data_IF_570955002756
#
_entry.id   IF_570955002756
#
_cell.length_a   1.000
_cell.length_b   1.000
_cell.length_c   1.000
_cell.angle_alpha   90.00
_cell.angle_beta   90.00
_cell.angle_gamma   90.00
#
_symmetry.space_group_name_H-M   'P 1'
#
loop_
_entity.id
_entity.type
_entity.pdbx_description
1 polymer ?
#
# COMPACT_ATOMS: atom_id res chain seq x y z
N UNK A 1 11.48 -0.90 -10.69
CA UNK A 1 10.78 0.10 -10.23
C UNK A 1 11.86 1.15 -9.89
N UNK A 2 12.98 0.82 -9.49
CA UNK A 2 13.83 1.62 -9.09
C UNK A 2 14.48 2.30 -10.42
N UNK A 3 15.06 1.41 -11.22
CA UNK A 3 15.30 1.74 -12.75
C UNK A 3 14.19 2.54 -12.95
N UNK A 4 13.19 2.49 -13.63
CA UNK A 4 11.52 3.30 -13.65
C UNK A 4 11.82 4.60 -13.13
N UNK A 5 11.70 5.07 -11.83
CA UNK A 5 12.00 6.27 -11.18
C UNK A 5 13.59 6.99 -12.02
N UNK A 6 14.69 6.32 -11.58
CA UNK A 6 15.67 7.09 -12.42
C UNK A 6 15.45 7.43 -13.45
N UNK A 7 14.93 6.95 -14.31
CA UNK A 7 14.57 6.84 -16.07
C UNK A 7 13.67 8.12 -15.76
N UNK A 8 12.69 7.96 -15.26
CA UNK A 8 11.79 9.39 -15.29
C UNK A 8 12.40 10.71 -14.68
N UNK A 9 13.34 10.30 -13.69
CA UNK A 9 14.17 11.74 -13.22
C UNK A 9 14.83 12.32 -14.25
N UNK A 10 15.98 11.12 -14.99
CA UNK A 10 16.98 11.66 -16.45
C UNK A 10 15.71 12.04 -17.57
N UNK A 11 15.06 11.54 -17.65
CA UNK A 11 13.84 12.39 -18.80
C UNK A 11 13.59 13.72 -18.53
N UNK A 12 13.58 14.28 -17.38
CA UNK A 12 12.81 15.27 -16.76
C UNK A 12 13.90 16.42 -16.95
N UNK A 13 14.95 15.95 -16.48
CA UNK A 13 16.47 16.31 -16.32
C UNK A 13 17.02 16.61 -17.52
N UNK A 14 16.77 16.02 -18.70
CA UNK A 14 17.31 16.63 -20.13
C UNK A 14 16.31 17.12 -20.92
N UNK A 15 15.09 17.33 -20.31
CA UNK A 15 14.34 18.58 -20.72
C UNK A 15 14.39 19.87 -20.05
N UNK A 16 15.18 19.65 -19.17
CA UNK A 16 15.69 21.10 -18.43
C UNK A 16 15.03 21.71 -17.10
N UNK A 17 14.28 20.15 -16.45
CA UNK A 17 13.49 20.66 -15.71
C UNK A 17 14.23 20.12 -14.58
N UNK A 18 14.32 20.62 -13.26
CA UNK A 18 14.47 19.67 -11.74
C UNK A 18 13.87 18.58 -11.28
N UNK A 19 13.92 17.41 -10.98
CA UNK A 19 13.58 16.09 -10.86
C UNK A 19 14.58 15.21 -9.41
N UNK A 20 13.58 14.61 -8.96
CA UNK A 20 14.05 13.88 -7.88
C UNK A 20 13.13 12.49 -7.39
N UNK A 21 13.49 11.25 -7.51
CA UNK A 21 12.71 10.17 -6.98
C UNK A 21 13.36 10.33 -5.13
N UNK A 22 12.65 10.61 -4.25
CA UNK A 22 12.57 10.60 -2.69
C UNK A 22 13.68 8.71 -2.08
N UNK A 23 12.57 8.16 -2.44
CA UNK A 23 12.83 6.67 -1.98
C UNK A 23 14.21 6.21 -2.56
N UNK A 24 14.75 6.73 -3.79
CA UNK A 24 16.12 6.22 -4.27
C UNK A 24 17.18 6.94 -4.24
N UNK A 25 17.12 8.05 -3.92
CA UNK A 25 18.10 9.84 -4.06
C UNK A 25 18.12 9.75 -2.39
N UNK A 26 17.90 9.39 -1.73
CA UNK A 26 18.07 9.72 -0.08
C UNK A 26 17.95 8.47 0.83
N UNK A 27 18.41 8.55 2.24
CA UNK A 27 17.87 7.71 3.30
C UNK A 27 16.81 8.40 3.67
N UNK A 28 15.71 7.02 4.02
CA UNK A 28 14.47 7.39 4.39
C UNK A 28 14.95 7.80 5.80
N UNK A 29 14.12 9.19 6.24
CA UNK A 29 14.40 9.29 8.04
C UNK A 29 13.28 7.74 8.41
N UNK A 30 14.02 7.36 9.28
CA UNK A 30 12.55 6.39 10.04
C UNK A 30 12.54 6.91 11.28
N UNK A 31 10.95 6.96 11.60
CA UNK A 31 10.97 7.25 13.33
C UNK A 31 9.99 6.16 14.21
N UNK A 32 10.89 5.33 14.95
CA UNK A 32 10.56 4.70 15.41
C UNK A 32 9.94 4.86 17.01
N UNK A 33 9.81 5.68 17.12
CA UNK A 33 9.59 5.59 18.51
C UNK A 33 7.92 6.84 18.72
N UNK A 34 7.45 6.71 18.15
CA UNK A 34 5.61 7.28 17.94
C UNK A 34 4.93 6.77 18.25
N UNK A 35 3.99 7.14 18.93
CA UNK A 35 2.82 7.13 19.45
C UNK A 35 1.85 5.89 18.35
N UNK A 36 1.70 5.97 17.25
CA UNK A 36 1.04 5.35 16.87
C UNK A 36 1.72 4.12 15.52
N UNK A 37 3.13 4.21 15.95
CA UNK A 37 4.04 3.15 15.62
C UNK A 37 5.14 3.68 14.49
N UNK A 38 6.04 3.02 13.98
CA UNK A 38 7.00 3.26 12.87
C UNK A 38 6.38 4.13 11.91
N UNK A 39 6.71 5.41 11.46
CA UNK A 39 6.89 5.93 10.51
C UNK A 39 8.17 6.35 9.32
N UNK A 40 8.31 6.80 8.62
CA UNK A 40 9.10 7.89 7.37
C UNK A 40 8.22 9.08 7.06
N UNK A 41 10.01 9.85 6.94
CA UNK A 41 9.62 11.26 6.68
C UNK A 41 8.92 11.29 4.80
N UNK A 42 8.66 10.22 4.52
CA UNK A 42 8.09 9.98 3.37
C UNK A 42 7.39 8.54 3.05
N UNK A 43 6.59 9.44 2.28
CA UNK A 43 4.85 8.17 2.49
C UNK A 43 4.18 8.03 0.59
N UNK A 44 4.79 7.06 0.32
CA UNK A 44 3.92 6.65 -1.47
C UNK A 44 2.23 6.76 -1.36
N UNK A 45 2.09 6.25 -0.40
CA UNK A 45 0.33 5.93 -0.07
C UNK A 45 -0.36 7.59 0.19
N UNK A 46 0.50 8.38 0.71
CA UNK A 46 0.27 9.80 0.79
C UNK A 46 0.40 10.86 -0.66
N UNK A 47 1.02 10.15 -1.71
CA UNK A 47 1.89 10.70 -2.52
C UNK A 47 0.52 10.42 -3.69
N UNK A 48 0.31 9.13 -3.83
CA UNK A 48 -0.38 8.19 -4.91
C UNK A 48 -2.28 8.93 -4.20
N UNK A 49 -2.18 9.34 -3.09
CA UNK A 49 -3.58 9.88 -2.59
C UNK A 49 -3.50 11.26 -3.18
N UNK A 50 -2.27 11.90 -2.79
CA UNK A 50 -2.21 13.67 -2.99
C UNK A 50 -2.60 13.79 -4.85
N UNK A 51 -1.78 12.86 -5.75
CA UNK A 51 -1.58 12.64 -6.94
C UNK A 51 -3.31 12.13 -7.67
N UNK A 52 -4.48 12.60 -6.60
CA UNK A 52 -5.49 11.78 -7.40
C UNK A 52 -5.51 10.38 -7.65
N UNK A 53 -4.77 9.52 -7.36
CA UNK A 53 -5.15 8.31 -7.93
C UNK A 53 -5.56 6.99 -6.88
N UNK A 54 -5.85 7.52 -6.21
CA UNK A 54 -6.69 6.42 -4.94
C UNK A 54 -6.93 7.05 -3.54
N UNK A 55 -7.83 6.18 -2.68
CA UNK A 55 -7.59 6.44 -1.39
C UNK A 55 -7.77 5.69 -0.25
N UNK A 56 -7.22 5.73 0.75
CA UNK A 56 -6.72 4.68 1.97
C UNK A 56 -7.77 3.28 2.29
N UNK A 57 -7.42 1.99 3.11
CA UNK A 57 -8.14 1.06 3.02
C UNK A 57 -8.01 0.43 4.45
N UNK A 58 -8.85 -0.38 4.79
CA UNK A 58 -9.04 -0.61 6.13
C UNK A 58 -7.77 -1.12 6.96
N UNK A 59 -7.06 -2.04 5.73
CA UNK A 59 -5.49 -2.44 6.03
C UNK A 59 -4.14 -1.67 6.04
N UNK A 60 -4.51 -0.04 5.96
CA UNK A 60 -3.63 1.49 6.17
C UNK A 60 -2.86 1.43 4.70
N UNK A 61 -3.34 0.41 3.96
CA UNK A 61 -2.59 0.69 2.49
C UNK A 61 -3.62 1.84 1.54
N UNK A 62 -3.11 1.97 0.28
CA UNK A 62 -3.87 2.63 -0.60
C UNK A 62 -4.67 1.84 -2.04
N UNK A 63 -5.83 2.49 -2.17
CA UNK A 63 -7.07 1.53 -3.21
C UNK A 63 -6.91 2.23 -4.17
N UNK A 64 -6.19 1.75 -5.41
CA UNK A 64 -6.65 3.03 -6.81
C UNK A 64 -7.17 2.00 -7.38
N UNK A 65 -7.68 2.94 -8.72
CA UNK A 65 -8.56 2.18 -9.62
C UNK A 65 -7.92 1.07 -10.50
N UNK A 66 -6.70 0.60 -9.71
CA UNK A 66 -5.78 -1.10 -10.19
C UNK A 66 -6.17 -1.67 -9.05
N UNK A 67 -6.48 -1.50 -8.33
CA UNK A 67 -6.56 -2.05 -7.09
C UNK A 67 -5.61 -1.69 -5.95
N UNK A 68 -5.49 -2.59 -5.00
CA UNK A 68 -4.58 -2.82 -4.10
C UNK A 68 -3.07 -3.25 -4.05
N UNK A 69 -3.28 -4.28 -4.84
CA UNK A 69 -2.23 -4.86 -4.90
C UNK A 69 -1.41 -4.86 -5.78
N UNK A 70 -0.46 -3.16 -5.45
CA UNK A 70 0.38 -2.82 -6.38
C UNK A 70 1.99 -2.08 -5.56
N UNK A 71 2.57 -1.88 -6.42
CA UNK A 71 4.40 -0.60 -5.97
C UNK A 71 3.54 0.32 -6.56
N UNK A 72 3.95 1.60 -5.87
CA UNK A 72 3.87 2.60 -6.57
C UNK A 72 5.63 3.15 -5.59
N UNK A 73 5.52 4.45 -6.81
CA UNK A 73 6.49 5.59 -6.43
C UNK A 73 6.87 6.80 -7.69
N UNK A 74 7.24 7.92 -6.82
CA UNK A 74 7.22 9.36 -7.02
C UNK A 74 7.99 9.65 -7.65
N UNK A 75 8.25 10.36 -8.14
CA UNK A 75 9.19 11.83 -9.07
C UNK A 75 8.75 13.56 -8.36
N UNK A 76 9.31 14.00 -7.75
CA UNK A 76 8.79 15.23 -7.97
C UNK A 76 9.66 16.17 -8.69
N UNK A 77 9.26 16.78 -9.17
CA UNK A 77 9.74 17.71 -10.38
C UNK A 77 8.89 18.84 -10.41
N UNK A 78 9.58 20.07 -10.74
CA UNK A 78 8.83 21.74 -10.81
C UNK A 78 8.38 22.00 -11.98
N UNK A 79 8.48 20.96 -13.52
CA UNK A 79 7.21 21.00 -14.30
C UNK A 79 6.17 21.30 -13.71
N UNK A 80 5.05 21.99 -14.57
CA UNK A 80 3.96 22.20 -14.54
C UNK A 80 2.78 21.27 -15.18
N UNK A 81 2.56 20.60 -14.45
CA UNK A 81 1.72 19.56 -14.78
C UNK A 81 -0.15 20.01 -14.30
N UNK A 82 -1.10 19.87 -15.23
CA UNK A 82 -2.56 19.81 -14.65
C UNK A 82 -3.09 18.37 -13.57
N UNK A 83 -3.53 18.78 -12.31
CA UNK A 83 -3.58 17.74 -11.24
C UNK A 83 -4.83 16.74 -11.99
N UNK A 84 -4.43 15.33 -11.36
CA UNK A 84 -5.42 14.65 -12.00
C UNK A 84 -6.70 14.66 -10.96
N UNK A 85 -7.95 14.77 -11.48
CA UNK A 85 -9.32 14.96 -10.55
C UNK A 85 -9.06 14.52 -9.62
N UNK A 86 -9.91 14.57 -8.50
CA UNK A 86 -10.28 13.42 -7.63
C UNK A 86 -11.92 13.45 -7.63
N UNK A 87 -11.92 11.71 -8.21
CA UNK A 87 -13.53 11.48 -8.71
C UNK A 87 -13.99 10.52 -7.33
N UNK A 88 -13.73 10.70 -5.77
CA UNK A 88 -14.15 10.24 -5.02
C UNK A 88 -14.45 11.35 -3.89
N UNK A 89 -15.20 11.17 -2.95
CA UNK A 89 -16.11 11.96 -2.00
C UNK A 89 -15.27 12.34 -0.57
N UNK A 90 -14.26 11.54 -0.42
CA UNK A 90 -13.08 11.35 0.69
C UNK A 90 -11.78 10.43 0.42
N UNK A 91 -11.53 10.31 1.53
CA UNK A 91 -9.90 9.55 2.04
C UNK A 91 -10.23 8.34 1.87
N UNK A 92 -11.10 7.55 2.44
CA UNK A 92 -11.88 6.32 2.37
C UNK A 92 -12.34 5.79 1.62
N UNK A 93 -12.88 6.55 0.74
CA UNK A 93 -14.25 6.20 -0.79
C UNK A 93 -13.86 5.10 -1.64
N UNK A 94 -12.60 4.12 -1.64
CA UNK A 94 -12.38 2.99 -2.28
C UNK A 94 -12.48 1.45 -1.59
N UNK A 95 -12.92 1.86 0.17
CA UNK A 95 -12.73 0.79 0.83
C UNK A 95 -14.43 0.27 1.51
N UNK A 96 -14.51 -0.86 0.84
CA UNK A 96 -15.70 -1.09 1.19
C UNK A 96 -16.12 -1.32 2.46
N UNK A 97 -15.16 -1.43 3.39
CA UNK A 97 -15.60 -1.46 4.90
C UNK A 97 -16.04 -0.06 5.19
N UNK A 98 -15.26 1.13 5.10
CA UNK A 98 -15.41 2.43 5.29
C UNK A 98 -17.01 2.83 4.38
N UNK A 99 -17.02 2.59 3.27
CA UNK A 99 -18.71 2.84 2.87
C UNK A 99 -19.61 2.23 2.56
N UNK A 100 -19.45 1.01 3.60
CA UNK A 100 -20.87 0.33 3.58
C UNK A 100 -20.68 -0.70 5.14
N UNK A 101 -19.81 -1.14 5.71
CA UNK A 101 -19.53 -2.12 6.32
C UNK A 101 -19.43 -3.75 5.68
N UNK A 102 -19.76 -3.79 4.44
CA UNK A 102 -19.48 -5.44 3.63
C UNK A 102 -18.70 -6.09 3.64
N UNK A 103 -17.43 -5.34 4.13
CA UNK A 103 -15.96 -6.21 3.41
C UNK A 103 -15.02 -6.33 4.98
N UNK A 104 -14.54 -7.35 5.46
CA UNK A 104 -13.60 -7.54 5.83
C UNK A 104 -12.19 -8.36 6.03
N UNK A 105 -11.94 -8.85 4.49
CA UNK A 105 -11.35 -9.58 3.99
C UNK A 105 -9.55 -9.72 3.89
N UNK A 106 -9.12 -8.36 4.53
CA UNK A 106 -8.21 -7.89 4.77
C UNK A 106 -7.43 -8.24 6.46
N UNK A 107 -8.72 -8.47 7.38
CA UNK A 107 -9.05 -9.12 9.03
C UNK A 107 -8.47 -10.63 9.12
N UNK A 108 -9.43 -11.02 8.13
CA UNK A 108 -8.95 -12.38 7.98
C UNK A 108 -7.64 -12.77 7.82
N UNK A 109 -7.38 -12.13 6.53
CA UNK A 109 -6.53 -12.62 6.16
C UNK A 109 -4.82 -12.14 6.75
N UNK A 110 -4.89 -11.01 7.61
CA UNK A 110 -3.47 -10.86 8.54
C UNK A 110 -2.98 -11.68 9.47
N UNK A 111 -1.97 -12.49 8.93
CA UNK A 111 -1.52 -13.22 9.93
C UNK A 111 -0.93 -13.06 11.39
N UNK A 112 -0.86 -11.34 11.20
CA UNK A 112 -0.31 -10.89 12.84
C UNK A 112 -1.09 -10.27 13.62
N UNK A 113 -2.70 -10.53 13.21
CA UNK A 113 -3.73 -9.88 13.97
C UNK A 113 -3.62 -7.90 13.58
N UNK A 114 -2.72 -7.48 13.09
CA UNK A 114 -2.74 -6.35 13.24
C UNK A 114 -3.87 -5.05 12.60
N UNK A 115 -4.68 -5.77 11.78
CA UNK A 115 -6.04 -5.53 11.41
C UNK A 115 -6.90 -5.63 11.89
N UNK A 116 -8.01 -4.81 12.40
CA UNK A 116 -8.93 -4.94 13.40
C UNK A 116 -10.23 -3.83 12.29
N UNK A 117 -11.53 -4.17 12.85
CA UNK A 117 -12.34 -3.14 12.90
C UNK A 117 -11.71 -1.89 13.35
N UNK A 118 -11.21 -1.60 14.07
CA UNK A 118 -10.80 -0.15 14.59
C UNK A 118 -9.43 0.17 13.90
N UNK A 119 -9.20 -0.64 12.51
CA UNK A 119 -8.07 0.20 12.24
C UNK A 119 -6.69 -1.11 11.85
N UNK A 120 -5.79 -0.39 11.66
CA UNK A 120 -4.47 -1.01 11.42
C UNK A 120 -3.56 -0.32 12.17
N UNK A 121 -2.98 -1.70 12.97
CA UNK A 121 -1.92 -1.25 14.29
C UNK A 121 -0.35 -1.63 12.99
N UNK A 122 0.21 -0.59 13.06
CA UNK A 122 1.71 -0.41 12.44
C UNK A 122 2.51 -1.29 12.86
N UNK A 123 2.51 -1.45 14.31
CA UNK A 123 3.96 -1.99 15.17
C UNK A 123 3.53 -3.40 15.44
N UNK A 124 2.09 -3.97 15.37
CA UNK A 124 2.24 -5.44 15.38
C UNK A 124 2.45 -5.76 13.71
N UNK A 125 1.66 -5.44 12.97
CA UNK A 125 2.39 -5.76 11.63
C UNK A 125 4.27 -5.70 11.46
N UNK A 126 4.88 -4.52 11.48
CA UNK A 126 6.04 -4.41 12.02
C UNK A 126 7.01 -5.58 12.42
N UNK A 127 6.29 -5.74 13.60
CA UNK A 127 6.95 -6.71 14.51
C UNK A 127 7.07 -8.28 14.06
N UNK A 128 5.77 -8.72 13.04
CA UNK A 128 5.50 -9.35 12.31
C UNK A 128 6.84 -9.57 11.13
N UNK A 129 7.00 -7.98 11.07
CA UNK A 129 8.01 -8.28 9.52
C UNK A 129 9.48 -8.87 9.92
N UNK A 130 9.34 -7.88 10.99
CA UNK A 130 11.25 -7.87 11.32
C UNK A 130 11.10 -9.34 12.33
N UNK A 131 10.34 -10.18 13.02
CA UNK A 131 10.85 -11.20 14.68
C UNK A 131 10.11 -12.38 13.58
N UNK A 132 9.07 -12.24 13.53
CA UNK A 132 8.12 -13.62 12.90
C UNK A 132 8.17 -14.28 11.35
N UNK A 133 8.00 -13.30 10.52
CA UNK A 133 8.48 -13.49 9.12
C UNK A 133 9.75 -14.27 9.06
N UNK A 134 10.65 -13.38 9.82
CA UNK A 134 11.85 -14.58 9.55
C UNK A 134 12.07 -15.34 10.14
N UNK A 135 11.98 -15.80 11.26
CA UNK A 135 12.03 -17.21 11.95
C UNK A 135 11.18 -17.91 11.17
N UNK A 136 9.67 -18.05 10.82
CA UNK A 136 8.87 -18.40 9.78
C UNK A 136 9.68 -19.14 8.72
N UNK A 137 9.96 -18.25 7.86
CA UNK A 137 11.23 -18.45 6.83
C UNK A 137 12.58 -19.10 6.95
N UNK A 138 12.83 -19.29 8.22
CA UNK A 138 14.13 -20.16 8.22
C UNK A 138 13.45 -21.48 8.94
N UNK A 139 12.37 -21.54 9.97
CA UNK A 139 11.82 -22.73 9.78
C UNK A 139 11.66 -23.62 8.95
N UNK A 140 10.51 -23.07 7.85
CA UNK A 140 10.31 -23.04 6.46
C UNK A 140 11.38 -23.40 5.28
N UNK A 141 12.93 -23.49 5.38
CA UNK A 141 13.98 -23.75 4.77
C UNK A 141 14.32 -22.85 3.96
N UNK A 142 13.16 -21.36 3.70
CA UNK A 142 12.55 -20.90 2.61
C UNK A 142 13.22 -19.68 2.39
N UNK A 143 14.58 -18.97 3.51
CA UNK A 143 15.12 -17.71 3.78
C UNK A 143 15.82 -17.74 1.76
N UNK A 144 15.87 -16.33 1.60
CA UNK A 144 16.09 -15.79 0.34
C UNK A 144 17.23 -16.32 0.51
N UNK A 145 18.26 -16.82 -0.51
CA UNK A 145 19.74 -17.42 -0.84
C UNK A 145 20.69 -15.94 -0.95
N UNK A 146 21.48 -15.66 -0.61
CA UNK A 146 22.32 -14.57 -0.48
C UNK A 146 22.04 -13.56 0.61
N UNK A 147 21.13 -13.55 1.73
CA UNK A 147 20.79 -12.53 2.72
C UNK A 147 20.32 -11.31 2.12
N UNK A 148 19.22 -11.41 1.07
CA UNK A 148 18.20 -10.97 0.51
C UNK A 148 17.36 -10.04 1.42
N UNK A 149 16.22 -9.08 0.62
CA UNK A 149 15.42 -8.28 1.45
C UNK A 149 14.21 -9.44 2.48
N UNK A 150 14.26 -8.92 3.93
CA UNK A 150 13.30 -9.70 4.94
C UNK A 150 12.16 -10.10 3.75
N UNK A 151 11.75 -11.27 4.01
CA UNK A 151 10.27 -11.68 3.76
C UNK A 151 9.12 -10.86 3.22
N UNK A 152 8.39 -10.15 2.94
CA UNK A 152 7.55 -9.49 2.80
C UNK A 152 6.05 -10.28 2.92
N UNK A 153 4.77 -9.81 3.67
CA UNK A 153 3.95 -10.70 3.83
C UNK A 153 2.79 -10.28 2.74
N UNK A 154 2.11 -8.75 2.68
CA UNK A 154 1.49 -8.87 1.67
C UNK A 154 0.19 -9.28 1.38
N UNK A 155 -0.54 -10.33 2.32
CA UNK A 155 -1.37 -11.06 2.00
C UNK A 155 -2.88 -10.15 2.37
N UNK A 156 -2.67 -8.94 3.01
CA UNK A 156 -3.91 -8.27 3.22
C UNK A 156 -4.31 -7.33 1.73
N UNK A 157 -3.47 -7.49 0.64
CA UNK A 157 -3.40 -6.73 -0.46
C UNK A 157 -3.92 -7.56 -1.32
N UNK A 158 -3.66 -9.09 -1.10
CA UNK A 158 -3.84 -10.08 -2.06
C UNK A 158 -5.53 -10.90 -2.19
N UNK A 159 -6.08 -11.62 -2.84
CA UNK A 159 -7.20 -12.41 -2.62
C UNK A 159 -8.05 -11.90 -1.69
N UNK A 160 -8.35 -10.39 -1.97
CA UNK A 160 -9.31 -9.37 -1.34
C UNK A 160 -10.31 -9.10 -2.21
N UNK A 161 -11.45 -8.51 -2.53
CA UNK A 161 -11.93 -7.92 -3.85
C UNK A 161 -11.52 -6.58 -4.05
N UNK A 162 -10.51 -5.79 -3.35
CA UNK A 162 -9.99 -4.24 -3.93
C UNK A 162 -8.23 -4.96 -4.27
N UNK A 163 -8.43 -6.17 -4.90
CA UNK A 163 -7.35 -6.47 -4.81
C UNK A 163 -6.86 -6.34 -6.17
N UNK A 164 -7.57 -6.05 -7.43
CA UNK A 164 -7.39 -5.81 -8.51
C UNK A 164 -8.01 -4.10 -9.43
N UNK A 165 -9.12 -4.24 -8.42
CA UNK A 165 -10.01 -2.78 -8.50
C UNK A 165 -10.32 -2.31 -7.69
N UNK A 166 -11.11 -1.17 -7.95
CA UNK A 166 -12.14 -0.59 -6.54
C UNK A 166 -13.32 -1.50 -6.51
N UNK A 167 -13.80 -2.44 -5.85
CA UNK A 167 -14.53 -3.30 -5.31
C UNK A 167 -16.17 -2.25 -5.67
N UNK A 168 -17.12 -2.60 -6.28
CA UNK A 168 -18.22 -2.25 -6.28
C UNK A 168 -19.21 -2.64 -5.41
N UNK A 169 -20.31 -1.54 -5.03
CA UNK A 169 -20.81 -1.89 -3.92
C UNK A 169 -22.00 -3.06 -4.20
N UNK A 170 -21.74 -4.01 -3.24
CA UNK A 170 -22.83 -5.10 -4.12
C UNK A 170 -24.21 -4.68 -3.55
N UNK A 171 -24.94 -4.47 -4.33
CA UNK A 171 -26.63 -4.55 -4.10
C UNK A 171 -26.43 -6.31 -3.30
N UNK A 172 -27.92 -5.51 -2.39
CA UNK A 172 -28.66 -6.76 -1.28
C UNK A 172 -28.81 -7.76 -2.09
N UNK A 173 -29.09 -7.84 -3.64
CA UNK A 173 -29.53 -9.31 -3.76
C UNK A 173 -28.74 -10.53 -4.51
N UNK A 174 -27.52 -10.71 -3.99
CA UNK A 174 -26.30 -11.62 -4.64
C UNK A 174 -26.48 -12.66 -3.82
N UNK A 175 -26.83 -12.91 -2.63
CA UNK A 175 -26.83 -14.28 -2.04
C UNK A 175 -27.39 -15.26 -2.87
N UNK A 176 -27.17 -15.87 -4.03
CA UNK A 176 -27.49 -16.99 -4.34
C UNK A 176 -26.60 -18.11 -4.00
N UNK A 177 -26.77 -18.68 -3.12
CA UNK A 177 -25.97 -19.93 -2.59
C UNK A 177 -25.54 -20.90 -3.77
N UNK A 178 -24.21 -21.07 -3.54
CA UNK A 178 -23.82 -22.38 -4.50
C UNK A 178 -22.67 -23.30 -3.70
N UNK A 179 -23.25 -24.24 -3.00
CA UNK A 179 -22.68 -25.40 -2.77
C UNK A 179 -22.49 -26.01 -3.96
N UNK A 180 -21.65 -26.46 -4.48
CA UNK A 180 -21.44 -27.59 -5.09
C UNK A 180 -20.21 -28.68 -4.51
#
# INVERSE_FOLDING_TARGET
MEDTLKHLVSRLEALGYQAVAPMYTRPLLFLWQLPDGPTSDWSEKHIVYAAGLGTFGLNGGIITARGAALQCGSVITDVTLTPTPRTYDNHLAHCLYYRNGSCGRCIERCPSGAISARGYDSRKCFFYHEVELPRISKDLGSEPEGGGHPPVCSLCQTKVPCENRIPPNRSANGRQGGKS
#
